data_IF_308570375090
#
_entry.id   IF_308570375090
#
_cell.length_a   1.000
_cell.length_b   1.000
_cell.length_c   1.000
_cell.angle_alpha   90.00
_cell.angle_beta   90.00
_cell.angle_gamma   90.00
#
_symmetry.space_group_name_H-M   'P 1'
#
loop_
_entity.id
_entity.type
_entity.pdbx_description
1 polymer ?
#
# COMPACT_ATOMS: atom_id res chain seq x y z
N UNK A 1 -5.81 -32.15 -18.50
CA UNK A 1 -5.07 -31.08 -19.10
C UNK A 1 -5.30 -29.86 -17.91
N UNK A 2 -3.89 -29.33 -17.56
CA UNK A 2 -4.16 -28.14 -16.61
C UNK A 2 -4.21 -27.02 -17.71
N UNK A 3 -5.60 -26.15 -16.90
CA UNK A 3 -6.45 -25.09 -18.16
C UNK A 3 -5.23 -23.64 -18.07
N UNK A 4 -4.33 -23.79 -16.37
CA UNK A 4 -3.97 -22.41 -16.14
C UNK A 4 -2.61 -22.28 -16.23
N UNK A 5 -2.17 -21.61 -16.74
CA UNK A 5 -0.36 -21.21 -16.78
C UNK A 5 -0.20 -20.24 -15.35
N UNK A 6 0.18 -21.14 -14.30
CA UNK A 6 0.73 -20.14 -13.05
C UNK A 6 2.14 -19.31 -12.98
N UNK A 7 1.86 -18.20 -12.81
CA UNK A 7 2.97 -17.34 -12.90
C UNK A 7 3.85 -17.90 -11.70
N UNK A 8 5.18 -18.40 -12.20
CA UNK A 8 6.02 -18.81 -10.91
C UNK A 8 6.31 -17.44 -10.25
N UNK A 9 6.17 -17.52 -8.64
CA UNK A 9 7.04 -16.62 -7.60
C UNK A 9 8.10 -17.15 -7.28
N UNK A 10 8.95 -16.74 -7.22
CA UNK A 10 10.67 -16.86 -6.72
C UNK A 10 10.27 -16.94 -4.57
N UNK A 11 10.35 -17.77 -4.53
CA UNK A 11 10.24 -18.25 -2.57
C UNK A 11 11.27 -17.05 -2.60
N UNK A 12 11.06 -15.98 -1.14
CA UNK A 12 11.58 -15.46 -0.59
C UNK A 12 12.70 -16.54 0.20
N UNK A 13 13.48 -15.48 1.34
CA UNK A 13 14.43 -16.35 2.23
C UNK A 13 13.88 -15.67 3.61
N UNK A 14 12.39 -14.74 3.34
CA UNK A 14 12.10 -14.92 4.87
C UNK A 14 10.59 -14.93 4.61
N UNK A 15 9.81 -15.01 6.01
CA UNK A 15 8.29 -15.07 5.54
C UNK A 15 7.65 -13.95 6.58
N UNK A 16 6.84 -13.65 6.13
CA UNK A 16 6.08 -12.49 6.68
C UNK A 16 5.36 -13.92 8.19
N UNK A 17 5.20 -13.06 9.13
CA UNK A 17 4.67 -13.25 10.51
C UNK A 17 3.61 -12.04 11.11
N UNK A 18 3.01 -12.26 12.22
CA UNK A 18 2.63 -11.29 13.39
C UNK A 18 3.54 -10.55 13.90
N UNK A 19 4.88 -11.03 13.77
CA UNK A 19 6.08 -9.93 14.33
C UNK A 19 6.43 -8.93 13.20
N UNK A 20 6.20 -9.43 12.37
CA UNK A 20 6.71 -8.48 10.51
C UNK A 20 5.95 -7.04 10.95
N UNK A 21 6.70 -6.14 10.66
CA UNK A 21 6.25 -4.93 10.41
C UNK A 21 6.34 -4.55 9.11
N UNK A 22 5.49 -4.43 8.24
CA UNK A 22 5.32 -3.64 7.13
C UNK A 22 5.04 -2.07 6.77
N UNK A 23 5.87 -1.90 5.38
CA UNK A 23 5.13 -0.25 4.91
C UNK A 23 4.94 -0.36 3.70
N UNK A 24 3.73 -0.32 3.16
CA UNK A 24 3.68 -0.02 1.53
C UNK A 24 3.27 1.50 1.17
N UNK A 25 3.92 1.48 0.23
CA UNK A 25 3.82 2.60 -0.65
C UNK A 25 3.56 2.67 -2.15
N UNK A 26 2.75 2.79 -2.55
CA UNK A 26 2.84 3.10 -4.36
C UNK A 26 1.40 3.41 -4.71
N UNK A 27 0.19 2.81 -5.66
CA UNK A 27 -0.72 3.15 -5.98
C UNK A 27 -2.05 2.68 -5.52
N UNK A 28 -3.17 2.82 -6.33
CA UNK A 28 -4.10 2.30 -5.64
C UNK A 28 -4.45 0.52 -5.25
N UNK A 29 -3.49 -0.01 -6.14
CA UNK A 29 -3.14 -1.34 -5.60
C UNK A 29 -2.51 -1.77 -4.49
N UNK A 30 -1.16 -0.53 -4.58
CA UNK A 30 -1.05 -0.91 -2.61
C UNK A 30 -1.83 -0.69 -1.70
N UNK A 31 -3.06 -0.01 -1.59
CA UNK A 31 -3.89 0.21 -0.36
C UNK A 31 -4.99 -0.61 -0.61
N UNK A 32 -5.12 -1.57 -1.95
CA UNK A 32 -6.20 -3.02 -1.77
C UNK A 32 -5.08 -3.91 -1.19
N UNK A 33 -3.88 -4.11 -1.33
CA UNK A 33 -3.02 -5.07 -0.86
C UNK A 33 -3.23 -4.85 0.85
N UNK A 34 -2.78 -3.70 1.14
CA UNK A 34 -2.64 -2.91 2.71
C UNK A 34 -3.76 -3.14 3.24
N UNK A 35 -4.85 -3.13 2.69
CA UNK A 35 -6.04 -3.22 3.52
C UNK A 35 -6.20 -4.65 3.49
N UNK A 36 -5.77 -5.84 3.05
CA UNK A 36 -5.92 -6.85 3.21
C UNK A 36 -4.67 -7.30 4.49
N UNK A 37 -3.61 -6.79 4.08
CA UNK A 37 -2.62 -7.05 5.83
C UNK A 37 -3.74 -6.19 7.13
N UNK A 38 -4.04 -4.93 7.05
CA UNK A 38 -5.09 -4.51 7.91
C UNK A 38 -6.11 -5.24 8.21
N UNK A 39 -7.02 -5.74 7.27
CA UNK A 39 -7.87 -6.42 7.47
C UNK A 39 -7.38 -8.16 8.62
N UNK A 40 -6.09 -8.83 8.13
CA UNK A 40 -6.00 -9.46 8.58
C UNK A 40 -4.70 -9.24 10.17
N UNK A 41 -5.19 -8.09 10.49
CA UNK A 41 -4.39 -7.66 11.61
C UNK A 41 -3.04 -7.88 11.77
N UNK A 42 -2.14 -7.83 10.62
CA UNK A 42 -1.15 -7.44 10.66
C UNK A 42 -0.17 -6.28 10.95
N UNK A 43 0.79 -5.79 11.79
CA UNK A 43 1.44 -4.31 11.47
C UNK A 43 1.77 -3.83 10.19
N UNK A 44 0.81 -2.91 9.96
CA UNK A 44 1.57 -2.60 8.39
C UNK A 44 1.17 -0.93 8.24
N UNK A 45 1.86 -0.17 7.87
CA UNK A 45 1.47 0.83 7.61
C UNK A 45 1.79 1.19 5.96
N UNK A 46 0.31 1.80 5.36
CA UNK A 46 0.06 2.09 4.03
C UNK A 46 -0.29 3.60 4.07
N UNK A 47 0.47 3.35 2.73
CA UNK A 47 0.79 4.83 1.90
C UNK A 47 0.48 6.22 2.81
N UNK A 48 1.65 6.66 4.15
CA UNK A 48 1.51 7.83 4.76
C UNK A 48 1.62 9.33 3.98
N UNK A 49 1.76 9.31 2.94
CA UNK A 49 1.14 10.69 1.54
C UNK A 49 0.00 10.21 1.20
N UNK A 50 -0.95 9.47 1.43
CA UNK A 50 -1.78 8.70 0.58
C UNK A 50 -0.95 8.49 -0.86
N UNK A 51 -1.97 8.37 -1.86
CA UNK A 51 -1.63 7.47 -3.11
C UNK A 51 -0.30 8.11 -4.02
N UNK A 52 0.67 7.34 -3.94
CA UNK A 52 1.85 7.92 -4.41
C UNK A 52 2.05 6.57 -6.22
N UNK A 53 1.90 6.92 -6.99
CA UNK A 53 2.09 5.73 -7.79
C UNK A 53 3.16 5.79 -9.05
N UNK A 54 4.09 6.45 -9.09
CA UNK A 54 5.57 6.47 -9.55
C UNK A 54 6.37 6.65 -8.82
N UNK A 55 7.64 5.96 -9.84
CA UNK A 55 8.64 5.42 -8.95
C UNK A 55 9.30 7.22 -8.20
N UNK A 56 9.22 8.40 -8.84
CA UNK A 56 9.99 9.18 -8.68
C UNK A 56 8.79 10.02 -7.28
N UNK A 57 7.68 10.22 -7.19
CA UNK A 57 6.97 10.26 -6.45
C UNK A 57 6.76 10.13 -4.98
N UNK A 58 7.29 7.83 -4.85
CA UNK A 58 7.65 7.27 -3.77
C UNK A 58 8.76 7.67 -3.51
N UNK A 59 9.88 7.93 -4.41
CA UNK A 59 10.99 8.37 -3.70
C UNK A 59 10.91 9.76 -2.59
N UNK A 60 10.61 10.34 -3.09
CA UNK A 60 9.93 11.59 -2.95
C UNK A 60 9.65 11.50 -1.16
N UNK A 61 8.41 10.66 -1.17
CA UNK A 61 7.95 10.33 0.05
C UNK A 61 9.03 9.69 1.02
N UNK A 62 9.37 8.82 0.61
CA UNK A 62 10.63 8.40 1.30
C UNK A 62 11.93 9.49 1.87
N UNK A 63 12.34 10.00 1.27
CA UNK A 63 12.73 10.89 1.56
C UNK A 63 12.57 12.33 2.56
N UNK A 64 11.42 12.70 2.42
CA UNK A 64 10.19 13.37 3.48
C UNK A 64 10.67 12.45 5.11
N UNK A 65 10.66 11.28 4.92
CA UNK A 65 11.11 10.38 6.44
C UNK A 65 12.06 10.38 6.40
N UNK A 66 13.13 10.23 5.88
CA UNK A 66 14.56 10.02 6.31
C UNK A 66 14.93 11.63 6.23
N UNK A 67 15.03 12.24 5.68
CA UNK A 67 15.20 13.95 5.67
C UNK A 67 14.18 14.54 7.31
N UNK A 68 13.60 14.05 8.22
CA UNK A 68 12.68 14.94 9.21
C UNK A 68 12.38 16.24 8.70
N UNK A 69 11.95 16.03 7.49
CA UNK A 69 10.94 17.21 6.89
C UNK A 69 9.40 17.71 7.54
N UNK A 70 9.56 18.81 8.16
CA UNK A 70 8.57 18.98 8.73
C UNK A 70 7.78 20.22 7.34
N UNK A 71 6.68 20.17 7.05
CA UNK A 71 5.93 20.96 6.23
C UNK A 71 5.13 22.27 7.26
N UNK A 72 5.80 23.71 6.28
CA UNK A 72 5.21 24.80 6.83
C UNK A 72 4.20 25.45 5.90
N UNK A 73 3.85 26.69 6.23
CA UNK A 73 2.43 27.19 5.18
C UNK A 73 3.21 27.60 3.82
N UNK A 74 4.68 27.75 3.85
CA UNK A 74 4.99 27.44 2.53
C UNK A 74 5.65 26.65 1.43
N UNK A 75 5.28 25.02 2.24
CA UNK A 75 5.31 24.36 1.49
C UNK A 75 4.04 23.28 0.89
N UNK A 76 3.20 24.25 1.30
CA UNK A 76 1.85 24.63 0.60
C UNK A 76 1.30 25.37 -0.64
N UNK A 77 0.31 24.77 -0.98
CA UNK A 77 -0.39 25.79 -2.48
C UNK A 77 -1.97 25.88 -2.27
N UNK A 78 -2.46 26.96 -2.53
CA UNK A 78 -3.62 27.74 -2.16
C UNK A 78 -4.54 27.11 -3.73
N UNK A 79 -5.18 26.25 -3.51
CA UNK A 79 -5.84 25.86 -4.89
C UNK A 79 -7.08 25.32 -4.96
N UNK A 80 -7.89 25.87 -5.37
CA UNK A 80 -9.71 25.72 -5.28
C UNK A 80 -10.47 25.59 -3.75
N UNK A 81 -9.56 26.57 -3.11
CA UNK A 81 -9.98 26.89 -1.97
C UNK A 81 -10.24 26.32 -0.62
N UNK A 82 -8.92 25.14 -0.83
CA UNK A 82 -7.76 24.36 0.14
C UNK A 82 -6.80 24.56 -0.03
N UNK A 83 -6.11 24.27 0.90
CA UNK A 83 -4.50 24.14 1.13
C UNK A 83 -3.91 22.20 0.53
N UNK A 84 -3.03 22.53 -0.33
CA UNK A 84 -2.68 21.37 -0.73
C UNK A 84 -1.29 21.45 -0.76
N UNK A 85 -0.89 19.86 -0.40
CA UNK A 85 0.75 19.98 -0.62
C UNK A 85 0.90 18.93 -2.17
N UNK A 86 1.95 19.61 -2.95
CA UNK A 86 2.45 18.71 -4.01
C UNK A 86 2.91 17.12 -3.77
N UNK A 87 3.10 16.98 -2.48
CA UNK A 87 4.14 15.82 -2.13
C UNK A 87 2.75 14.77 -1.80
N UNK A 88 1.44 15.47 -1.35
CA UNK A 88 0.56 14.28 -0.45
C UNK A 88 -1.11 13.88 -1.74
N UNK A 89 -1.66 13.01 -1.41
CA UNK A 89 -2.73 12.52 -2.47
C UNK A 89 -3.47 13.87 -2.03
N UNK A 90 -4.41 14.39 -2.38
CA UNK A 90 -5.80 14.92 -2.11
C UNK A 90 -6.48 14.50 -1.49
N UNK A 91 -6.37 13.39 -0.09
CA UNK A 91 -6.90 13.40 0.96
C UNK A 91 -6.41 14.11 2.25
N UNK A 92 -4.98 14.50 2.13
CA UNK A 92 -4.89 15.79 2.94
C UNK A 92 -4.92 16.86 3.06
N UNK A 93 -5.51 17.43 1.83
CA UNK A 93 -6.33 18.58 1.41
C UNK A 93 -7.51 19.01 1.96
N UNK A 94 -7.72 20.33 2.71
CA UNK A 94 -8.39 20.95 3.41
C UNK A 94 -8.32 22.52 3.32
N UNK A 95 -9.39 22.85 4.14
CA UNK A 95 -9.94 24.36 3.58
C UNK A 95 -8.97 24.97 4.96
N UNK A 96 -8.79 24.17 6.09
CA UNK A 96 -8.05 25.07 7.04
C UNK A 96 -6.56 24.61 6.85
N UNK A 97 -5.63 25.67 7.02
CA UNK A 97 -4.13 25.28 7.24
C UNK A 97 -3.63 24.54 8.15
N UNK A 98 -4.01 24.68 9.46
CA UNK A 98 -3.52 24.32 10.64
C UNK A 98 -4.45 22.49 10.39
N UNK A 99 -4.89 22.50 10.30
CA UNK A 99 -5.60 20.89 9.69
C UNK A 99 -4.68 20.36 8.56
N UNK A 100 -4.60 21.02 7.78
CA UNK A 100 -3.78 20.00 6.85
C UNK A 100 -2.04 20.25 7.39
N UNK A 101 -1.26 20.82 7.77
CA UNK A 101 -0.23 20.98 8.02
C UNK A 101 0.07 20.05 9.70
N UNK A 102 -1.07 19.75 10.70
CA UNK A 102 -1.14 18.65 11.43
C UNK A 102 -1.59 17.46 11.12
N UNK A 103 -2.47 17.30 10.15
CA UNK A 103 -2.28 15.76 9.47
C UNK A 103 -1.06 15.54 8.82
N UNK A 104 -0.57 16.05 7.83
CA UNK A 104 0.10 16.19 7.26
C UNK A 104 1.95 15.49 8.34
N UNK A 105 2.29 16.78 9.45
CA UNK A 105 3.58 16.58 10.25
C UNK A 105 3.22 15.13 11.21
N UNK A 106 1.94 14.77 11.43
CA UNK A 106 1.69 14.03 12.11
C UNK A 106 1.80 12.84 11.65
N UNK A 107 1.15 12.63 10.80
CA UNK A 107 1.53 11.77 10.01
C UNK A 107 2.93 11.09 9.52
N UNK A 108 3.73 11.96 8.68
CA UNK A 108 4.93 11.65 8.34
C UNK A 108 5.42 11.27 9.50
N UNK A 109 5.69 11.97 10.89
CA UNK A 109 6.54 11.74 11.84
C UNK A 109 6.29 10.28 12.64
N UNK A 110 4.94 9.86 12.62
CA UNK A 110 4.57 8.56 12.69
C UNK A 110 5.01 7.71 11.68
N UNK A 111 4.79 7.93 10.50
CA UNK A 111 5.25 6.84 9.68
C UNK A 111 7.66 7.21 9.58
N UNK A 112 8.14 8.02 9.82
CA UNK A 112 9.30 7.76 10.09
C UNK A 112 9.78 7.02 11.02
N UNK A 113 8.73 7.16 12.10
CA UNK A 113 9.10 5.92 13.05
C UNK A 113 8.95 4.53 12.99
N UNK A 114 8.06 4.36 12.30
CA UNK A 114 7.45 2.98 11.81
C UNK A 114 8.61 2.77 10.75
N UNK A 115 9.44 3.39 9.66
CA UNK A 115 10.07 3.30 8.83
C UNK A 115 11.64 2.79 9.76
N UNK A 116 11.79 2.92 10.61
CA UNK A 116 13.27 2.60 11.57
C UNK A 116 12.60 0.90 12.23
N UNK A 117 11.65 1.10 11.90
CA UNK A 117 11.46 -0.64 12.48
C UNK A 117 10.91 -1.77 11.72
N UNK A 118 10.71 -1.29 10.02
CA UNK A 118 10.21 -1.83 9.17
C UNK A 118 11.11 -3.07 8.60
N UNK A 119 10.61 -4.07 8.66
CA UNK A 119 11.25 -5.38 8.01
C UNK A 119 10.79 -5.37 6.75
N UNK A 120 9.84 -4.89 6.27
CA UNK A 120 10.05 -5.23 4.60
C UNK A 120 9.02 -3.72 4.29
N UNK A 121 9.47 -2.95 3.72
CA UNK A 121 9.09 -2.04 2.62
C UNK A 121 8.68 -2.56 0.94
N UNK A 122 7.41 -2.12 0.48
CA UNK A 122 7.04 -2.74 -0.25
C UNK A 122 6.27 -1.68 -1.04
N UNK A 123 6.60 -1.60 -2.18
CA UNK A 123 6.40 -0.29 -3.13
C UNK A 123 5.71 -0.60 -4.72
N UNK A 124 4.50 -0.34 -4.97
CA UNK A 124 3.77 -0.88 -5.68
C UNK A 124 3.98 0.42 -6.90
N UNK A 125 4.61 0.13 -8.03
CA UNK A 125 4.64 1.03 -9.16
C UNK A 125 3.24 0.96 -10.26
N UNK A 126 2.69 2.26 -10.55
CA UNK A 126 1.48 2.45 -11.46
C UNK A 126 2.12 2.42 -12.85
N UNK A 127 2.64 3.54 -12.91
CA UNK A 127 3.94 4.44 -14.42
C UNK A 127 4.70 5.07 -14.13
N UNK A 128 5.50 4.87 -15.38
CA UNK A 128 6.56 5.68 -15.28
C UNK A 128 6.39 6.77 -15.50
N UNK A 129 5.26 7.61 -16.47
CA UNK A 129 4.71 8.39 -16.65
C UNK A 129 4.22 9.64 -15.11
N UNK A 130 5.39 11.07 -15.36
CA UNK A 130 5.96 11.84 -14.32
C UNK A 130 5.06 12.94 -14.84
N UNK A 131 4.80 13.94 -13.88
CA UNK A 131 4.38 15.29 -14.15
C UNK A 131 4.85 16.21 -12.96
N UNK A 132 5.54 17.01 -13.90
CA UNK A 132 6.47 17.75 -12.89
C UNK A 132 6.00 19.71 -13.30
N UNK A 133 5.58 19.80 -11.71
CA UNK A 133 4.99 21.34 -11.72
C UNK A 133 6.44 22.72 -12.36
N UNK A 134 5.94 22.84 -13.14
CA UNK A 134 7.31 23.64 -13.87
C UNK A 134 7.77 25.02 -13.21
N UNK A 135 7.07 25.40 -12.36
CA UNK A 135 7.08 26.80 -11.57
C UNK A 135 8.32 26.36 -10.04
N UNK A 136 8.32 24.64 -10.10
CA UNK A 136 9.34 24.99 -8.76
C UNK A 136 10.41 23.30 -9.33
N UNK A 137 9.99 22.86 -10.60
CA UNK A 137 10.56 21.47 -11.19
C UNK A 137 10.63 20.70 -10.50
N UNK A 138 9.72 20.51 -9.75
CA UNK A 138 9.55 19.28 -8.70
C UNK A 138 8.23 18.13 -9.18
N UNK A 139 9.24 17.20 -9.78
CA UNK A 139 7.82 15.95 -9.47
C UNK A 139 6.77 15.55 -8.43
N UNK A 140 5.29 15.82 -8.87
CA UNK A 140 4.48 15.41 -8.01
C UNK A 140 3.91 14.41 -7.38
N UNK A 141 3.39 14.18 -6.59
CA UNK A 141 2.24 13.13 -6.17
C UNK A 141 1.18 13.24 -6.95
N UNK A 142 0.07 14.42 -6.76
CA UNK A 142 -0.79 15.00 -7.35
C UNK A 142 -0.79 16.25 -7.61
N UNK A 143 -1.33 16.19 -8.77
CA UNK A 143 -1.50 17.47 -9.53
C UNK A 143 -2.72 18.72 -9.41
N UNK A 144 -3.22 18.40 -8.12
CA UNK A 144 -4.62 18.31 -6.90
C UNK A 144 -5.43 20.00 -8.22
N UNK A 145 -6.09 19.45 -9.52
CA UNK A 145 -6.77 20.08 -10.36
C UNK A 145 -6.38 21.41 -11.19
N UNK A 146 -4.69 21.52 -10.72
CA UNK A 146 -4.21 22.77 -11.20
C UNK A 146 -3.97 22.54 -12.80
N UNK A 147 -3.95 23.49 -13.32
CA UNK A 147 -3.97 23.79 -14.69
C UNK A 147 -2.98 22.90 -15.43
N UNK A 148 -3.48 21.92 -16.04
CA UNK A 148 -2.39 21.05 -17.16
C UNK A 148 -1.45 21.83 -17.84
N UNK A 149 -1.55 23.02 -18.32
CA UNK A 149 -0.36 23.85 -19.01
C UNK A 149 0.37 24.13 -17.68
N UNK A 150 0.58 23.72 -16.42
CA UNK A 150 1.89 24.40 -15.29
C UNK A 150 2.69 23.26 -15.45
N UNK A 151 2.05 21.82 -15.89
CA UNK A 151 2.92 20.86 -15.67
C UNK A 151 3.51 19.94 -17.00
N UNK A 152 4.83 19.85 -16.89
CA UNK A 152 5.28 19.14 -17.72
C UNK A 152 5.48 17.75 -17.63
N UNK A 153 4.82 16.81 -18.40
CA UNK A 153 4.67 15.61 -18.49
C UNK A 153 5.41 14.56 -19.15
N UNK A 154 6.23 14.05 -18.39
CA UNK A 154 7.37 13.13 -19.52
C UNK A 154 7.30 11.44 -18.82
N UNK A 155 8.14 10.62 -19.33
CA UNK A 155 7.96 9.49 -18.62
C UNK A 155 9.42 8.98 -18.77
N UNK A 156 9.87 8.61 -17.48
CA UNK A 156 11.29 8.38 -16.80
C UNK A 156 11.84 7.52 -17.93
N UNK A 157 12.99 7.15 -17.78
CA UNK A 157 14.05 6.37 -18.08
C UNK A 157 14.15 5.34 -17.07
N UNK A 158 14.52 4.21 -17.76
CA UNK A 158 14.93 2.96 -16.73
C UNK A 158 16.20 3.30 -16.08
N UNK A 159 17.55 3.75 -16.49
CA UNK A 159 18.53 4.22 -15.61
C UNK A 159 17.59 5.85 -14.91
N UNK A 160 17.36 6.09 -14.48
CA UNK A 160 17.10 7.68 -13.89
C UNK A 160 15.77 7.05 -12.29
N UNK A 161 15.17 5.59 -13.21
CA UNK A 161 14.49 5.06 -11.81
C UNK A 161 15.82 4.24 -11.26
N UNK A 162 16.63 3.22 -11.88
CA UNK A 162 17.31 2.71 -11.28
C UNK A 162 18.37 3.10 -10.49
N UNK A 163 18.81 3.99 -11.36
CA UNK A 163 20.22 4.92 -9.96
C UNK A 163 19.68 5.63 -8.91
N UNK A 164 18.09 5.94 -9.51
CA UNK A 164 17.44 6.67 -7.91
C UNK A 164 17.22 5.45 -6.79
N UNK A 165 16.61 4.60 -6.94
CA UNK A 165 16.40 3.72 -6.05
C UNK A 165 17.52 2.89 -5.51
N UNK A 166 18.68 3.13 -6.39
CA UNK A 166 20.26 1.94 -5.93
C UNK A 166 20.33 3.19 -4.55
N UNK A 167 20.47 4.39 -4.96
CA UNK A 167 20.97 5.50 -4.23
C UNK A 167 19.83 5.55 -2.81
N UNK A 168 19.08 5.63 -2.69
CA UNK A 168 17.83 5.46 -1.97
C UNK A 168 17.70 4.45 -0.94
N UNK A 169 17.95 2.92 -1.64
CA UNK A 169 17.80 1.80 -0.50
C UNK A 169 19.23 1.53 0.45
N UNK A 170 19.95 2.45 -0.47
CA UNK A 170 21.57 2.35 0.32
C UNK A 170 21.40 3.30 1.75
N UNK A 171 20.43 4.32 1.24
CA UNK A 171 20.53 5.80 2.02
C UNK A 171 19.35 5.04 3.18
N UNK A 172 18.35 4.65 2.63
CA UNK A 172 17.36 3.77 3.90
C UNK A 172 17.89 2.80 4.92
N UNK A 173 18.87 2.15 4.45
CA UNK A 173 19.28 1.06 4.85
C UNK A 173 20.76 1.85 6.16
N UNK A 174 21.36 2.81 6.13
CA UNK A 174 22.22 3.81 6.86
C UNK A 174 21.07 4.04 8.06
N UNK A 175 19.79 3.97 7.99
CA UNK A 175 18.78 4.23 8.95
C UNK A 175 18.10 2.92 10.00
N UNK A 176 17.72 1.66 8.72
CA UNK A 176 17.72 0.25 9.27
C UNK A 176 18.21 -0.50 8.16
N UNK A 177 19.57 -1.08 8.59
CA UNK A 177 20.43 -2.17 8.38
C UNK A 177 19.84 -3.06 7.22
N UNK A 178 18.97 -4.11 8.58
CA UNK A 178 17.85 -4.91 7.40
C UNK A 178 16.99 -4.86 6.92
N UNK A 179 16.34 -3.50 6.52
CA UNK A 179 15.54 -3.45 5.82
C UNK A 179 15.52 -4.45 4.21
N UNK A 180 14.49 -4.89 4.07
CA UNK A 180 13.77 -5.55 2.92
C UNK A 180 13.24 -4.61 2.16
N UNK A 181 13.45 -4.72 0.62
CA UNK A 181 12.30 -4.08 -0.44
C UNK A 181 11.69 -4.60 -1.23
N UNK A 182 11.00 -4.88 -1.34
CA UNK A 182 10.05 -5.42 -2.28
C UNK A 182 9.03 -4.35 -3.12
N UNK A 183 9.62 -4.73 -4.72
CA UNK A 183 8.51 -3.75 -5.69
C UNK A 183 7.32 -4.71 -6.02
N UNK A 184 6.66 -4.31 -6.53
CA UNK A 184 5.69 -4.86 -7.86
C UNK A 184 4.86 -4.19 -8.76
N UNK A 185 5.01 -4.44 -9.85
CA UNK A 185 3.85 -3.31 -10.54
C UNK A 185 2.59 -3.77 -10.74
N UNK A 186 1.89 -2.52 -10.47
CA UNK A 186 0.46 -2.25 -10.11
C UNK A 186 -0.29 -3.26 -11.64
N UNK A 187 -0.92 -3.91 -11.12
CA UNK A 187 -1.99 -5.14 -12.83
C UNK A 187 -2.87 -3.72 -13.00
N UNK A 188 -3.41 -2.52 -12.47
CA UNK A 188 -4.64 -1.48 -13.22
C UNK A 188 -3.68 -0.82 -14.21
N UNK A 189 -4.28 -1.14 -14.87
CA UNK A 189 -4.15 -0.56 -16.49
C UNK A 189 -4.25 1.14 -16.75
N UNK A 190 -3.18 2.10 -17.19
CA UNK A 190 -3.01 3.28 -17.55
C UNK A 190 -3.64 3.67 -18.34
N UNK A 191 -4.80 3.19 -18.80
CA UNK A 191 -5.21 3.58 -20.63
C UNK A 191 -4.82 5.03 -20.98
N UNK A 192 -4.64 6.45 -20.42
CA UNK A 192 -4.53 7.71 -20.98
C UNK A 192 -3.66 7.56 -22.19
N UNK A 193 -2.19 6.44 -21.93
CA UNK A 193 -1.79 6.73 -23.04
C UNK A 193 -1.85 5.71 -24.06
N UNK A 194 -3.03 5.20 -24.51
CA UNK A 194 -3.67 3.65 -24.72
C UNK A 194 -2.60 2.34 -24.33
N UNK A 195 -3.07 1.50 -25.05
CA UNK A 195 -2.36 0.20 -24.82
C UNK A 195 -1.27 -0.01 -24.56
N UNK A 196 -0.21 0.64 -25.91
CA UNK A 196 1.26 0.64 -26.30
C UNK A 196 1.89 1.22 -25.14
N UNK A 197 1.56 2.61 -24.92
CA UNK A 197 1.92 3.20 -24.02
C UNK A 197 1.83 2.89 -22.15
N UNK A 198 1.01 2.29 -22.05
CA UNK A 198 0.90 1.51 -20.83
C UNK A 198 1.68 0.47 -21.01
N UNK A 199 1.87 -0.35 -21.94
CA UNK A 199 3.10 -1.65 -22.26
C UNK A 199 4.15 -0.66 -21.93
N UNK A 200 4.71 -0.09 -22.74
CA UNK A 200 5.98 0.47 -22.87
C UNK A 200 6.21 1.20 -21.16
N UNK A 201 5.26 1.42 -20.55
CA UNK A 201 5.51 2.23 -19.03
C UNK A 201 5.83 1.13 -18.32
N UNK A 202 4.77 0.25 -17.91
CA UNK A 202 5.27 -1.23 -17.53
C UNK A 202 6.41 -1.52 -17.91
N UNK A 203 6.83 -2.36 -19.48
CA UNK A 203 7.96 -2.66 -19.50
C UNK A 203 9.30 -1.99 -18.98
N UNK A 204 9.33 -0.25 -18.28
CA UNK A 204 10.18 0.29 -18.06
C UNK A 204 10.39 0.52 -16.46
N UNK A 205 9.06 -0.06 -16.19
CA UNK A 205 9.24 -0.31 -14.26
C UNK A 205 9.95 -1.35 -14.13
N UNK A 206 9.57 -2.53 -14.86
CA UNK A 206 9.78 -3.82 -14.69
C UNK A 206 11.74 -4.11 -14.94
N UNK A 207 11.99 -3.22 -16.46
CA UNK A 207 13.16 -3.26 -16.27
C UNK A 207 13.91 -2.91 -15.00
N UNK A 208 13.07 -1.48 -14.57
CA UNK A 208 13.89 -0.51 -13.49
C UNK A 208 14.23 -1.66 -12.44
N UNK A 209 13.56 -2.42 -12.32
CA UNK A 209 13.26 -2.98 -10.98
C UNK A 209 14.43 -4.06 -10.97
N UNK A 210 14.47 -4.95 -12.20
CA UNK A 210 15.40 -5.98 -12.29
C UNK A 210 16.73 -5.18 -12.31
N UNK A 211 17.09 -4.16 -12.66
CA UNK A 211 18.59 -3.45 -12.51
C UNK A 211 18.75 -3.36 -10.98
N UNK A 212 17.58 -2.69 -10.19
CA UNK A 212 17.92 -2.69 -9.40
C UNK A 212 18.16 -4.19 -8.53
N UNK A 213 17.77 -5.21 -8.58
CA UNK A 213 18.13 -6.07 -7.94
C UNK A 213 19.19 -6.84 -8.36
N UNK A 214 19.71 -6.16 -9.41
CA UNK A 214 21.56 -6.95 -9.69
C UNK A 214 22.10 -5.50 -9.01
N UNK A 215 21.59 -5.05 -8.69
CA UNK A 215 22.83 -3.89 -7.91
C UNK A 215 23.31 -3.80 -6.37
N UNK A 216 21.55 -4.43 -5.90
CA UNK A 216 21.08 -4.23 -4.11
C UNK A 216 20.97 -5.85 -3.84
N UNK A 217 21.10 -5.92 -2.89
CA UNK A 217 20.85 -7.11 -2.34
C UNK A 217 19.81 -7.17 -1.43
N UNK A 218 19.04 -7.87 -1.26
CA UNK A 218 17.82 -8.05 -0.22
C UNK A 218 16.84 -7.13 -0.83
N UNK A 219 16.48 -7.39 -2.12
CA UNK A 219 15.80 -6.53 -2.91
C UNK A 219 15.05 -7.25 -3.54
N UNK A 220 13.81 -7.68 -3.45
CA UNK A 220 12.37 -8.72 -4.10
C UNK A 220 11.73 -8.08 -5.07
N UNK A 221 11.13 -9.34 -5.94
CA UNK A 221 9.62 -8.90 -6.82
C UNK A 221 8.73 -9.79 -6.27
N UNK A 222 7.59 -9.19 -6.54
CA UNK A 222 5.84 -10.07 -6.11
C UNK A 222 5.38 -9.71 -7.47
N UNK A 223 5.55 -10.71 -8.70
CA UNK A 223 4.54 -10.20 -9.93
C UNK A 223 3.33 -10.05 -9.95
N UNK A 224 2.63 -9.31 -9.34
CA UNK A 224 1.22 -8.94 -9.16
C UNK A 224 0.39 -8.73 -10.71
N UNK A 225 1.27 -8.12 -11.64
CA UNK A 225 0.84 -7.36 -13.14
C UNK A 225 1.29 -8.96 -13.66
N UNK A 226 1.93 -9.71 -13.76
CA UNK A 226 2.18 -11.06 -15.04
C UNK A 226 0.68 -11.58 -14.21
N UNK A 227 0.56 -11.94 -12.86
CA UNK A 227 -0.33 -12.74 -12.35
C UNK A 227 -1.86 -12.28 -12.70
N UNK A 228 -2.04 -11.45 -12.94
CA UNK A 228 -3.63 -10.72 -14.32
C UNK A 228 -3.20 -10.68 -15.47
N UNK A 229 -2.03 -10.19 -16.00
CA UNK A 229 -1.94 -10.48 -17.50
C UNK A 229 -1.34 -11.91 -17.92
N UNK A 230 -0.85 -12.67 -17.25
CA UNK A 230 -1.14 -13.62 -17.65
C UNK A 230 -1.48 -15.03 -17.43
N UNK A 231 -1.91 -15.54 -15.97
CA UNK A 231 -2.75 -16.05 -15.17
C UNK A 231 -4.37 -16.12 -14.85
N UNK A 232 -4.39 -14.48 -15.07
CA UNK A 232 -5.98 -14.19 -15.26
C UNK A 232 -6.62 -13.61 -16.71
N UNK A 233 -6.00 -13.87 -17.51
CA UNK A 233 -6.08 -13.52 -19.03
C UNK A 233 -7.60 -13.17 -19.50
N UNK A 234 -8.26 -12.63 -18.37
CA UNK A 234 -9.81 -12.65 -19.40
C UNK A 234 -10.14 -11.05 -18.65
N UNK A 235 -11.55 -10.91 -19.03
CA UNK A 235 -11.91 -9.22 -18.70
C UNK A 235 -12.68 -9.34 -17.38
N UNK A 236 -13.39 -10.55 -17.31
CA UNK A 236 -14.07 -10.60 -15.74
C UNK A 236 -13.43 -10.46 -14.71
N UNK A 237 -11.84 -10.39 -14.55
CA UNK A 237 -11.43 -9.79 -13.53
C UNK A 237 -11.06 -8.65 -13.71
N UNK A 238 -11.57 -7.79 -14.42
CA UNK A 238 -11.81 -6.28 -14.30
C UNK A 238 -12.57 -5.46 -13.78
N UNK A 239 -12.72 -4.72 -12.93
CA UNK A 239 -14.57 -3.93 -12.57
C UNK A 239 -14.75 -3.35 -13.72
N UNK A 240 -16.17 -2.85 -13.95
CA UNK A 240 -16.75 -2.26 -14.69
C UNK A 240 -16.14 -1.20 -15.75
N UNK A 241 -15.36 -0.49 -15.25
CA UNK A 241 -14.27 0.66 -16.10
C UNK A 241 -13.01 -0.30 -17.47
N UNK A 242 -13.22 -1.88 -16.93
CA UNK A 242 -12.44 -2.79 -17.49
C UNK A 242 -10.57 -2.27 -17.51
N UNK A 243 -10.65 -1.73 -16.34
CA UNK A 243 -9.08 -0.96 -15.56
C UNK A 243 -8.57 -1.53 -14.62
N UNK A 244 -9.33 -1.47 -13.50
CA UNK A 244 -9.69 -1.37 -12.60
C UNK A 244 -10.14 -2.93 -12.11
N UNK A 245 -9.23 -3.52 -10.62
CA UNK A 245 -9.65 -4.90 -11.06
C UNK A 245 -10.94 -5.37 -9.56
N UNK A 246 -11.67 -6.73 -9.95
CA UNK A 246 -12.35 -6.89 -9.31
C UNK A 246 -11.81 -6.92 -8.06
N UNK A 247 -12.90 -7.02 -7.05
CA UNK A 247 -12.68 -7.94 -5.47
C UNK A 247 -12.11 -9.05 -5.73
N UNK A 248 -12.71 -9.95 -6.00
CA UNK A 248 -12.38 -11.11 -6.73
C UNK A 248 -10.73 -11.44 -6.98
N UNK A 249 -10.63 -10.66 -7.88
CA UNK A 249 -9.15 -10.43 -8.88
C UNK A 249 -8.00 -10.16 -7.19
N UNK A 250 -8.28 -9.54 -6.78
CA UNK A 250 -7.43 -8.36 -6.05
C UNK A 250 -7.55 -9.92 -4.32
N UNK A 251 -8.50 -10.45 -4.10
CA UNK A 251 -8.30 -11.84 -3.41
C UNK A 251 -7.68 -12.83 -3.63
N UNK A 252 -7.22 -13.09 -5.26
CA UNK A 252 -6.80 -14.06 -5.76
C UNK A 252 -5.30 -13.80 -5.53
N UNK A 253 -4.85 -12.31 -5.78
CA UNK A 253 -3.28 -12.04 -5.68
C UNK A 253 -2.95 -12.17 -4.38
N UNK A 254 -3.89 -11.82 -3.48
CA UNK A 254 -3.92 -11.89 -1.90
C UNK A 254 -3.52 -13.45 -1.64
N UNK A 255 -4.34 -14.51 -2.20
CA UNK A 255 -4.61 -15.31 -2.25
C UNK A 255 -2.75 -16.25 -2.70
N UNK A 256 -2.05 -15.27 -3.89
CA UNK A 256 -0.55 -15.78 -4.18
C UNK A 256 0.52 -15.30 -3.70
N UNK A 257 0.22 -14.01 -2.95
CA UNK A 257 0.74 -13.99 -2.24
C UNK A 257 0.70 -14.74 -0.51
N UNK A 258 -0.25 -14.67 0.08
CA UNK A 258 -0.43 -15.40 1.09
C UNK A 258 0.90 -17.10 1.09
N UNK A 259 0.62 -17.92 0.03
CA UNK A 259 1.01 -18.67 -0.48
C UNK A 259 2.83 -18.65 -0.75
N UNK A 260 3.06 -17.63 -0.84
CA UNK A 260 4.50 -17.19 -1.43
C UNK A 260 5.24 -16.52 -0.01
N UNK A 261 4.54 -15.74 0.41
CA UNK A 261 5.58 -14.63 1.39
C UNK A 261 4.90 -15.02 3.03
N UNK A 262 3.10 -15.71 3.24
CA UNK A 262 3.31 -15.92 4.73
C UNK A 262 3.80 -17.24 4.96
N UNK A 263 3.83 -17.02 6.41
CA UNK A 263 4.28 -18.23 7.34
C UNK A 263 3.30 -19.23 7.74
N UNK A 264 3.39 -20.41 7.31
CA UNK A 264 1.95 -21.73 7.69
C UNK A 264 1.82 -21.52 8.83
N UNK A 265 2.46 -21.18 9.66
CA UNK A 265 2.46 -21.14 10.97
C UNK A 265 1.15 -20.22 11.62
N UNK A 266 1.03 -19.26 10.39
CA UNK A 266 -0.09 -17.88 11.00
C UNK A 266 -0.97 -18.21 10.70
N UNK A 267 -1.67 -18.77 9.42
CA UNK A 267 -2.42 -19.19 8.84
C UNK A 267 -3.87 -19.42 9.56
N UNK A 268 -3.83 -20.29 10.38
CA UNK A 268 -4.93 -20.58 11.59
C UNK A 268 -5.38 -19.37 12.35
N UNK A 269 -4.29 -18.81 12.77
CA UNK A 269 -4.67 -17.43 13.62
C UNK A 269 -5.49 -16.01 12.09
N UNK A 270 -4.67 -16.28 11.35
CA UNK A 270 -5.60 -15.24 10.09
C UNK A 270 -7.40 -16.22 9.84
N UNK A 271 -7.13 -17.06 9.93
CA UNK A 271 -8.92 -17.70 9.60
C UNK A 271 -9.41 -17.18 10.76
N UNK A 272 -9.20 -17.64 11.80
CA UNK A 272 -9.90 -17.23 12.95
C UNK A 272 -10.36 -15.23 13.05
N UNK A 273 -8.68 -15.11 12.71
CA UNK A 273 -9.30 -12.96 12.62
C UNK A 273 -10.58 -13.06 11.54
N UNK A 274 -10.15 -13.20 10.19
CA UNK A 274 -11.16 -13.34 9.43
C UNK A 274 -12.83 -13.75 9.87
N UNK A 275 -12.85 -14.62 10.48
CA UNK A 275 -14.00 -14.95 11.33
C UNK A 275 -14.58 -13.94 12.10
N UNK A 276 -13.74 -13.15 13.15
CA UNK A 276 -13.92 -12.42 14.01
C UNK A 276 -14.48 -10.80 13.33
N UNK A 277 -13.87 -10.82 12.30
CA UNK A 277 -14.27 -9.37 11.10
C UNK A 277 -15.33 -9.84 10.77
N UNK A 278 -15.61 -10.79 9.93
CA UNK A 278 -16.62 -10.80 9.27
C UNK A 278 -17.91 -11.22 10.14
N UNK A 279 -17.71 -11.78 11.67
CA UNK A 279 -18.84 -11.48 12.31
C UNK A 279 -18.96 -10.05 13.16
N UNK A 280 -18.29 -9.37 13.00
CA UNK A 280 -18.08 -7.64 13.58
C UNK A 280 -18.76 -7.12 12.02
N UNK A 281 -18.39 -7.31 11.09
CA UNK A 281 -19.18 -6.50 10.07
C UNK A 281 -20.61 -7.00 9.94
N UNK A 282 -21.01 -7.99 10.20
CA UNK A 282 -22.64 -8.20 10.32
C UNK A 282 -23.53 -8.06 11.38
N UNK A 283 -24.06 -6.93 10.38
CA UNK A 283 -25.08 -6.47 11.32
C UNK A 283 -26.38 -7.10 11.58
N UNK A 284 -26.40 -7.44 12.73
CA UNK A 284 -27.94 -7.86 13.25
C UNK A 284 -28.65 -7.29 12.99
N UNK A 285 -30.28 -8.05 12.96
CA UNK A 285 -31.22 -7.60 12.62
C UNK A 285 -31.89 -7.18 14.34
N UNK A 286 -31.78 -7.83 15.39
CA UNK A 286 -31.94 -7.58 16.24
C UNK A 286 -30.79 -7.15 17.45
N UNK A 287 -30.25 -6.12 18.18
CA UNK A 287 -29.16 -6.25 18.19
C UNK A 287 -29.30 -6.14 20.18
N UNK A 288 -29.85 -6.36 20.15
CA UNK A 288 -30.81 -6.56 21.86
C UNK A 288 -30.57 -8.08 22.15
N UNK A 289 -31.28 -8.96 21.18
CA UNK A 289 -31.22 -10.32 21.38
C UNK A 289 -30.30 -10.97 21.66
N UNK A 290 -30.43 -12.25 22.91
CA UNK A 290 -29.78 -12.70 23.42
C UNK A 290 -29.04 -13.65 22.34
N UNK A 291 -29.34 -14.05 21.27
CA UNK A 291 -28.48 -14.25 20.27
C UNK A 291 -27.21 -14.22 20.08
N UNK A 292 -27.26 -12.53 19.60
CA UNK A 292 -26.71 -11.60 19.18
C UNK A 292 -25.49 -10.93 20.78
N UNK A 293 -25.83 -11.43 21.77
CA UNK A 293 -25.07 -10.82 22.94
C UNK A 293 -24.61 -12.20 23.11
N UNK A 294 -24.85 -13.37 23.00
CA UNK A 294 -24.12 -14.75 22.63
C UNK A 294 -22.75 -14.66 21.85
N UNK A 295 -23.52 -14.38 20.73
CA UNK A 295 -22.43 -14.42 19.46
C UNK A 295 -20.93 -13.03 19.86
N UNK A 296 -21.49 -11.74 20.16
CA UNK A 296 -20.76 -11.03 20.92
C UNK A 296 -19.54 -11.32 22.18
N UNK A 297 -20.08 -12.43 22.98
CA UNK A 297 -19.61 -12.50 23.94
C UNK A 297 -18.54 -13.87 23.01
N UNK A 298 -18.97 -14.64 22.54
CA UNK A 298 -17.79 -15.66 21.62
C UNK A 298 -16.93 -14.77 20.72
N UNK A 299 -17.34 -13.77 19.87
CA UNK A 299 -16.32 -12.67 19.25
C UNK A 299 -15.08 -12.27 20.00
N UNK A 300 -15.50 -11.60 21.36
CA UNK A 300 -14.84 -11.32 22.22
C UNK A 300 -13.68 -12.35 22.86
N UNK A 301 -14.36 -13.73 23.69
CA UNK A 301 -13.63 -15.00 23.98
C UNK A 301 -12.66 -15.13 22.46
N UNK A 302 -12.69 -15.36 21.54
CA UNK A 302 -11.96 -15.78 20.27
C UNK A 302 -10.84 -14.31 20.24
N UNK A 303 -11.26 -13.09 20.47
CA UNK A 303 -10.21 -12.24 20.03
C UNK A 303 -9.05 -12.08 21.23
N UNK A 304 -9.17 -12.43 22.49
CA UNK A 304 -8.68 -12.94 23.23
C UNK A 304 -7.65 -13.48 23.84
N UNK A 305 -8.24 -14.79 23.10
CA UNK A 305 -7.47 -15.63 22.48
C UNK A 305 -6.12 -15.87 21.74
N UNK A 306 -6.79 -15.06 20.50
CA UNK A 306 -5.59 -14.52 19.41
C UNK A 306 -4.81 -13.08 20.04
N UNK A 307 -5.02 -12.59 20.57
CA UNK A 307 -4.22 -11.23 21.38
C UNK A 307 -3.34 -12.11 22.78
N UNK A 308 -3.73 -13.18 22.82
CA UNK A 308 -3.17 -13.94 24.26
C UNK A 308 -1.61 -14.72 23.48
N UNK A 309 -2.18 -15.17 22.37
CA UNK A 309 -1.24 -15.77 21.45
C UNK A 309 -0.23 -15.04 20.78
N UNK A 310 -0.77 -14.10 20.23
CA UNK A 310 -0.14 -13.08 19.00
C UNK A 310 -0.18 -11.42 19.92
N UNK A 311 0.23 -10.90 20.60
CA UNK A 311 0.03 -9.80 21.38
C UNK A 311 0.14 -8.62 20.44
N UNK A 312 1.25 -8.63 19.20
CA UNK A 312 0.82 -7.34 18.36
C UNK A 312 -0.34 -7.14 17.52
N UNK A 313 -1.28 -8.54 17.64
CA UNK A 313 -2.26 -8.06 17.00
C UNK A 313 -3.60 -7.67 17.80
N UNK A 314 -3.81 -6.22 17.39
CA UNK A 314 -4.59 -4.99 18.04
C UNK A 314 -5.93 -5.28 17.76
N UNK A 315 -7.19 -5.24 18.57
CA UNK A 315 -8.42 -5.38 18.45
C UNK A 315 -8.75 -4.60 19.46
N UNK A 316 -8.64 -3.85 20.01
CA UNK A 316 -8.84 -2.23 21.00
C UNK A 316 -10.30 -1.96 20.12
N UNK A 317 -10.26 -1.19 18.92
CA UNK A 317 -11.55 -0.20 18.12
C UNK A 317 -12.84 -1.54 18.90
N UNK A 318 -12.01 -2.81 17.93
CA UNK A 318 -13.48 -3.72 18.09
C UNK A 318 -13.95 -4.16 19.29
N UNK A 319 -12.66 -4.23 20.30
CA UNK A 319 -13.32 -4.71 21.73
C UNK A 319 -14.42 -3.85 21.95
N UNK A 320 -13.88 -2.51 22.26
CA UNK A 320 -15.03 -1.47 22.59
C UNK A 320 -16.48 -1.23 21.63
N UNK A 321 -16.16 -1.81 20.13
CA UNK A 321 -17.44 -1.49 19.72
C UNK A 321 -18.33 -2.57 20.20
N UNK A 322 -18.13 -4.29 19.93
CA UNK A 322 -18.49 -4.89 21.20
C UNK A 322 -18.72 -4.89 22.84
N UNK A 323 -18.08 -4.34 23.23
CA UNK A 323 -18.55 -3.94 24.67
C UNK A 323 -19.91 -3.35 24.97
N UNK A 324 -19.76 -2.76 23.82
CA UNK A 324 -20.90 -1.85 23.72
C UNK A 324 -22.11 -2.34 23.76
N UNK A 325 -22.61 -3.43 22.74
CA UNK A 325 -23.72 -4.13 22.74
C UNK A 325 -24.23 -5.27 23.81
N UNK A 326 -22.94 -5.07 24.96
CA UNK A 326 -23.36 -5.86 25.88
C UNK A 326 -23.74 -5.47 27.63
N UNK A 327 -23.70 -3.81 27.40
CA UNK A 327 -23.84 -2.76 28.41
C UNK A 327 -25.86 -1.91 28.09
N UNK A 328 -25.68 -2.60 27.24
CA UNK A 328 -27.43 -2.32 26.77
C UNK A 328 -28.15 -3.85 27.34
#
# INVERSE_FOLDING_TARGET
MNLQTKVNITPPDFLIDYRSKLMLLGSCFAENMGNKFTYYKFDVDVNPCGIVYNPRSVANVLRLMLDNKKFQESDLLRENGKWVSLYHHGCFSDRELMTVLNRINGRLEEARENLKRTDLLVVTWGTAWVYKYMKTGMVVANCHKIPAKEFERYRLSVGEIADEYISLIRRLREVNPDLRVMFTVSPIRHWKDGADGNQLSKSTLLLAIEQIREAVELVYYFPAYEIVLDELRDYRFYAEDMLHLTSFTVDYIWERLLFSYISPDVLGVMNTIGRINKGITHRPFDATSDDYRNLVRKLLAAIREVTRIHPTVNFAKEIKQLEAYLTV
#
